data_IF_292872313913
#
_entry.id   IF_292872313913
#
_cell.length_a   1.000
_cell.length_b   1.000
_cell.length_c   1.000
_cell.angle_alpha   90.00
_cell.angle_beta   90.00
_cell.angle_gamma   90.00
#
_symmetry.space_group_name_H-M   'P 1'
#
loop_
_entity.id
_entity.type
_entity.pdbx_description
1 polymer ?
#
# COMPACT_ATOMS: atom_id res chain seq x y z
N UNK A 1 -24.40 4.94 62.77
CA UNK A 1 -25.54 3.91 63.34
C UNK A 1 -26.72 5.00 62.91
N UNK A 2 -27.47 5.22 62.86
CA UNK A 2 -28.82 5.86 62.46
C UNK A 2 -29.55 5.90 61.72
N UNK A 3 -30.94 4.75 62.40
CA UNK A 3 -31.92 4.27 61.76
C UNK A 3 -33.03 5.49 61.81
N UNK A 4 -33.22 5.52 60.28
CA UNK A 4 -34.87 5.93 60.01
C UNK A 4 -35.49 5.42 59.09
N UNK A 5 -36.93 4.95 59.02
CA UNK A 5 -37.64 4.08 58.99
C UNK A 5 -38.33 4.30 57.43
N UNK A 6 -38.94 2.70 56.99
CA UNK A 6 -40.31 2.49 55.98
C UNK A 6 -41.27 2.69 56.04
N UNK A 7 -42.20 3.78 55.04
CA UNK A 7 -43.39 2.91 54.87
C UNK A 7 -43.87 3.19 53.71
N UNK A 8 -44.39 2.10 52.78
CA UNK A 8 -44.92 1.51 51.83
C UNK A 8 -46.58 2.01 51.14
N UNK A 9 -46.38 3.52 49.96
CA UNK A 9 -48.15 3.01 49.72
C UNK A 9 -48.23 2.14 48.32
N UNK A 10 -48.92 1.25 48.52
CA UNK A 10 -49.00 0.45 47.28
C UNK A 10 -50.15 1.29 46.49
N UNK A 11 -50.34 1.10 45.27
CA UNK A 11 -51.01 1.41 44.07
C UNK A 11 -51.56 0.10 43.47
N UNK A 12 -52.62 -0.49 43.25
CA UNK A 12 -53.09 -1.53 42.54
C UNK A 12 -54.19 -0.54 41.72
N UNK A 13 -54.31 -0.44 40.41
CA UNK A 13 -55.07 -0.70 39.47
C UNK A 13 -54.90 0.00 38.12
N UNK A 14 -54.95 -0.55 36.73
CA UNK A 14 -56.05 -1.18 36.21
C UNK A 14 -55.72 -1.77 34.94
N UNK A 15 -56.02 -2.47 34.15
CA UNK A 15 -55.96 -2.97 32.82
C UNK A 15 -56.38 -2.38 31.84
N UNK A 16 -55.75 -1.92 31.06
CA UNK A 16 -56.18 -1.78 29.56
C UNK A 16 -54.63 -1.60 28.78
N UNK A 17 -54.88 -2.95 27.64
CA UNK A 17 -55.46 -3.49 26.96
C UNK A 17 -54.08 -2.54 25.97
N UNK A 18 -53.01 -2.98 25.04
CA UNK A 18 -52.96 -2.67 23.53
C UNK A 18 -51.74 -3.34 23.65
N UNK A 19 -52.01 -4.95 22.86
CA UNK A 19 -50.78 -5.48 22.55
C UNK A 19 -50.54 -4.58 21.46
N UNK A 20 -49.35 -4.10 21.18
CA UNK A 20 -48.25 -3.69 20.02
C UNK A 20 -47.24 -4.40 19.83
N UNK A 21 -47.26 -5.88 19.51
CA UNK A 21 -46.17 -6.83 19.04
C UNK A 21 -45.57 -6.10 17.65
N UNK A 22 -44.38 -4.92 18.13
CA UNK A 22 -43.86 -4.64 17.39
C UNK A 22 -42.59 -6.25 16.91
N UNK A 23 -42.84 -6.55 15.75
CA UNK A 23 -41.96 -7.42 14.97
C UNK A 23 -40.88 -6.58 14.44
N UNK A 24 -40.37 -5.95 15.43
CA UNK A 24 -38.44 -6.13 14.51
C UNK A 24 -38.09 -7.12 13.73
N UNK A 25 -38.62 -7.31 12.79
CA UNK A 25 -37.68 -8.00 11.58
C UNK A 25 -36.21 -7.24 11.81
N UNK A 26 -35.47 -7.30 11.82
CA UNK A 26 -33.82 -7.29 11.50
C UNK A 26 -33.98 -7.66 10.72
N UNK A 27 -34.25 -7.01 9.19
CA UNK A 27 -33.31 -7.60 7.79
C UNK A 27 -32.04 -7.65 8.19
N UNK A 28 -31.99 -8.49 8.24
CA UNK A 28 -30.09 -9.26 8.13
C UNK A 28 -30.03 -8.98 6.58
N UNK A 29 -29.00 -8.00 6.87
CA UNK A 29 -28.07 -6.95 5.83
C UNK A 29 -27.14 -7.81 5.67
N UNK A 30 -27.53 -9.38 4.79
CA UNK A 30 -25.98 -10.06 4.52
C UNK A 30 -25.16 -9.07 3.47
N UNK A 31 -24.17 -9.06 4.19
CA UNK A 31 -23.55 -7.99 3.51
C UNK A 31 -22.36 -8.78 2.26
N UNK A 32 -22.59 -9.80 1.48
CA UNK A 32 -21.47 -10.41 0.84
C UNK A 32 -19.97 -9.46 0.18
N UNK A 33 -19.20 -9.53 1.08
CA UNK A 33 -18.16 -9.22 0.89
C UNK A 33 -17.31 -10.28 -0.38
N UNK A 34 -17.42 -9.32 -1.29
CA UNK A 34 -16.90 -9.92 -2.78
C UNK A 34 -15.43 -9.28 -2.75
N UNK A 35 -14.77 -10.15 -2.44
CA UNK A 35 -13.19 -10.32 -2.29
C UNK A 35 -12.72 -10.25 -3.81
N UNK A 36 -12.61 -8.94 -4.48
CA UNK A 36 -11.87 -9.00 -5.49
C UNK A 36 -10.29 -9.28 -5.72
N UNK A 37 -10.22 -10.48 -6.02
CA UNK A 37 -8.45 -10.73 -6.20
C UNK A 37 -7.84 -10.37 -7.47
N UNK A 38 -7.22 -9.41 -7.49
CA UNK A 38 -6.20 -9.07 -8.53
C UNK A 38 -4.91 -9.13 -8.18
N UNK A 39 -3.97 -10.31 -8.58
CA UNK A 39 -2.56 -10.60 -8.31
C UNK A 39 -2.16 -9.26 -9.46
N UNK A 40 -1.00 -8.98 -8.38
CA UNK A 40 -0.22 -7.86 -9.01
C UNK A 40 0.48 -7.75 -10.89
N UNK A 41 0.56 -9.16 -11.23
CA UNK A 41 1.12 -9.58 -12.03
C UNK A 41 0.14 -9.70 -13.26
N UNK A 42 -1.84 -10.20 -12.41
CA UNK A 42 -2.55 -10.79 -13.05
C UNK A 42 -2.91 -9.37 -14.48
N UNK A 43 -2.14 -8.48 -14.77
CA UNK A 43 -2.67 -7.55 -15.98
C UNK A 43 -1.29 -7.60 -17.35
N UNK A 44 -0.07 -8.51 -16.93
CA UNK A 44 0.56 -9.12 -17.77
C UNK A 44 -0.17 -9.75 -19.17
N UNK A 45 0.36 -9.63 -20.65
CA UNK A 45 -0.15 -10.86 -21.21
C UNK A 45 0.20 -12.16 -20.92
N UNK A 46 -0.47 -12.98 -21.12
CA UNK A 46 0.17 -14.32 -20.50
C UNK A 46 0.51 -15.10 -19.19
N UNK A 47 -0.26 -13.95 -18.29
CA UNK A 47 0.21 -14.14 -16.71
C UNK A 47 -1.20 -15.22 -16.33
N UNK A 48 -0.08 -16.52 -15.98
CA UNK A 48 -1.43 -17.51 -15.23
C UNK A 48 -1.66 -16.90 -14.12
N UNK A 49 -2.76 -17.14 -13.29
CA UNK A 49 -2.98 -16.79 -12.25
C UNK A 49 -3.67 -18.01 -11.08
N UNK A 50 -3.00 -18.80 -10.02
CA UNK A 50 -4.00 -20.02 -9.47
C UNK A 50 -5.09 -19.84 -8.94
N UNK A 51 -5.92 -18.53 -9.07
CA UNK A 51 -7.19 -18.14 -8.99
C UNK A 51 -8.10 -17.34 -9.54
N UNK A 52 -9.14 -17.58 -9.97
CA UNK A 52 -10.09 -16.51 -11.31
C UNK A 52 -9.68 -15.11 -10.96
N UNK A 53 -9.02 -14.11 -11.67
CA UNK A 53 -9.38 -13.05 -11.30
C UNK A 53 -10.66 -12.02 -11.81
N UNK A 54 -11.44 -12.13 -10.71
CA UNK A 54 -12.54 -11.62 -10.44
C UNK A 54 -12.95 -9.76 -10.44
N UNK A 55 -13.16 -9.40 -11.61
CA UNK A 55 -13.49 -8.00 -11.88
C UNK A 55 -14.94 -7.47 -11.78
N UNK A 56 -15.74 -6.92 -11.26
CA UNK A 56 -16.58 -6.33 -11.71
C UNK A 56 -17.35 -5.87 -13.29
N UNK A 57 -18.38 -6.42 -14.14
CA UNK A 57 -18.47 -6.12 -15.03
C UNK A 57 -18.99 -4.80 -15.16
N UNK A 58 -17.92 -3.94 -16.19
CA UNK A 58 -18.26 -2.70 -16.16
C UNK A 58 -17.36 -1.42 -15.26
N UNK A 59 -16.05 -2.29 -14.73
CA UNK A 59 -15.60 -1.62 -13.85
C UNK A 59 -14.35 -1.07 -14.62
N UNK A 60 -14.24 0.40 -14.60
CA UNK A 60 -13.05 1.09 -15.65
C UNK A 60 -12.13 0.94 -13.95
N UNK A 61 -10.92 0.77 -14.23
CA UNK A 61 -10.11 1.28 -13.08
C UNK A 61 -10.01 2.46 -12.61
N UNK A 62 -10.25 2.82 -10.78
CA UNK A 62 -11.18 4.43 -10.53
C UNK A 62 -9.51 5.25 -10.94
N UNK A 63 -10.40 6.24 -11.65
CA UNK A 63 -9.53 7.64 -11.73
C UNK A 63 -9.85 8.23 -10.83
N UNK A 64 -8.94 8.24 -9.90
CA UNK A 64 -8.35 8.80 -9.03
C UNK A 64 -7.54 9.94 -9.19
N UNK A 65 -8.36 11.35 -9.10
CA UNK A 65 -8.08 12.27 -9.68
C UNK A 65 -8.95 12.96 -10.49
N UNK A 66 -10.11 13.28 -9.78
CA UNK A 66 -10.85 14.62 -10.08
C UNK A 66 -10.31 16.25 -9.78
N UNK A 67 -10.01 16.60 -11.33
CA UNK A 67 -9.46 17.83 -11.40
C UNK A 67 -8.00 18.10 -11.46
N UNK A 68 -7.09 18.01 -12.76
CA UNK A 68 -5.86 18.16 -12.96
C UNK A 68 -5.11 17.28 -13.01
N UNK A 69 -4.72 16.65 -14.48
CA UNK A 69 -3.78 17.18 -15.51
C UNK A 69 -4.23 16.17 -16.83
N UNK A 70 -4.04 16.76 -18.13
CA UNK A 70 -4.06 15.91 -19.38
C UNK A 70 -3.49 14.47 -19.39
N UNK A 71 -4.26 13.74 -19.31
CA UNK A 71 -3.53 12.40 -19.61
C UNK A 71 -2.71 12.36 -20.87
N UNK A 72 -1.77 12.40 -20.72
CA UNK A 72 -0.49 11.85 -21.90
C UNK A 72 -0.86 11.06 -22.67
N UNK A 73 -1.36 11.14 -23.71
CA UNK A 73 -2.17 10.25 -24.77
C UNK A 73 -0.56 9.64 -25.06
N UNK A 74 -0.22 8.54 -25.54
CA UNK A 74 0.79 7.60 -25.87
C UNK A 74 0.86 8.03 -27.51
N UNK A 75 2.03 7.46 -28.28
CA UNK A 75 2.25 7.74 -29.57
C UNK A 75 1.21 7.22 -30.38
N UNK A 76 0.37 6.05 -29.79
CA UNK A 76 -0.66 5.32 -30.51
C UNK A 76 -2.01 5.80 -30.57
N UNK A 77 -2.51 6.76 -29.13
CA UNK A 77 -3.41 7.71 -29.10
C UNK A 77 -4.45 6.94 -28.27
N UNK A 78 -3.94 5.83 -27.03
CA UNK A 78 -4.41 5.31 -26.10
C UNK A 78 -4.27 6.22 -24.75
N UNK A 79 -5.36 5.67 -24.14
CA UNK A 79 -5.36 6.29 -22.93
C UNK A 79 -4.51 5.49 -21.94
N UNK A 80 -3.06 5.97 -21.72
CA UNK A 80 -1.85 5.07 -20.83
C UNK A 80 -2.89 4.54 -19.54
N UNK A 81 -2.83 4.00 -19.67
CA UNK A 81 -3.05 2.76 -18.02
C UNK A 81 -2.01 3.57 -17.12
N UNK A 82 -2.66 3.69 -15.70
CA UNK A 82 -1.81 4.37 -14.72
C UNK A 82 -0.33 4.19 -14.78
N UNK A 83 -0.43 2.84 -15.05
CA UNK A 83 1.02 2.20 -14.72
C UNK A 83 2.33 2.71 -15.88
N UNK A 84 1.65 3.06 -17.21
CA UNK A 84 3.07 3.72 -18.23
C UNK A 84 3.04 4.99 -18.21
N UNK A 85 2.96 5.72 -17.07
CA UNK A 85 3.62 7.52 -16.81
C UNK A 85 4.35 7.31 -15.48
N UNK A 86 5.39 6.15 -15.37
CA UNK A 86 5.73 6.27 -14.14
C UNK A 86 7.19 6.55 -14.31
N UNK A 87 7.64 6.65 -15.48
CA UNK A 87 9.17 6.83 -15.83
C UNK A 87 8.90 8.06 -17.21
N UNK A 88 8.91 9.21 -17.04
CA UNK A 88 9.17 10.73 -17.94
C UNK A 88 10.69 10.29 -19.09
N UNK A 89 10.39 9.95 -20.28
CA UNK A 89 11.84 10.62 -20.89
C UNK A 89 12.11 11.91 -20.98
N UNK A 90 13.00 12.67 -20.93
CA UNK A 90 13.35 13.78 -21.09
C UNK A 90 14.55 14.10 -22.16
N UNK A 91 14.21 14.34 -23.06
CA UNK A 91 15.55 13.90 -24.27
C UNK A 91 16.21 12.16 -23.81
N UNK A 92 17.36 12.36 -23.02
CA UNK A 92 17.86 10.94 -22.90
C UNK A 92 18.10 10.33 -21.68
N UNK A 93 17.55 11.65 -20.45
CA UNK A 93 17.32 11.39 -18.68
C UNK A 93 15.88 10.84 -19.06
N UNK A 94 16.16 9.44 -18.09
CA UNK A 94 14.82 9.09 -17.53
C UNK A 94 14.80 9.20 -16.28
N UNK A 95 13.57 10.39 -15.96
CA UNK A 95 13.09 10.50 -14.72
C UNK A 95 12.19 9.69 -13.75
N UNK A 96 12.18 9.32 -13.05
CA UNK A 96 11.10 8.47 -12.00
C UNK A 96 10.33 9.05 -11.74
N UNK A 97 8.60 8.90 -11.72
CA UNK A 97 8.20 9.58 -11.33
C UNK A 97 7.51 8.44 -9.78
N UNK A 98 7.70 8.71 -8.80
CA UNK A 98 6.89 8.00 -7.66
C UNK A 98 6.15 8.90 -6.43
N UNK A 99 5.06 9.62 -6.93
CA UNK A 99 4.31 10.08 -6.18
C UNK A 99 3.69 9.26 -4.82
N UNK A 100 3.56 8.07 -4.73
CA UNK A 100 3.09 7.19 -3.84
C UNK A 100 4.17 5.64 -3.46
N UNK A 101 3.79 5.37 -2.21
CA UNK A 101 4.64 4.47 -1.86
C UNK A 101 4.42 3.19 -2.86
N UNK A 102 3.36 3.15 -3.11
CA UNK A 102 3.05 1.92 -4.50
C UNK A 102 4.31 2.05 -5.78
N UNK A 103 4.32 3.43 -6.00
CA UNK A 103 4.80 3.56 -7.27
C UNK A 103 6.58 3.41 -7.14
N UNK A 104 6.81 3.78 -6.20
CA UNK A 104 8.15 3.28 -5.33
C UNK A 104 8.51 1.71 -5.57
N UNK A 105 7.61 1.40 -4.93
CA UNK A 105 8.11 -0.10 -5.31
C UNK A 105 7.82 -0.60 -6.53
N UNK A 106 7.14 -0.48 -7.34
CA UNK A 106 6.94 -0.74 -8.53
C UNK A 106 8.37 -0.50 -9.33
N UNK A 107 9.11 1.11 -8.72
CA UNK A 107 10.37 1.31 -9.43
C UNK A 107 11.42 0.27 -9.20
N UNK A 108 11.61 -0.14 -7.73
CA UNK A 108 12.39 -1.43 -7.42
C UNK A 108 12.33 -2.29 -7.63
N UNK A 109 11.14 -2.89 -7.75
CA UNK A 109 10.84 -3.98 -8.55
C UNK A 109 11.66 -4.06 -9.77
N UNK A 110 11.16 -3.65 -10.70
CA UNK A 110 11.58 -3.24 -12.23
C UNK A 110 13.06 -2.96 -12.03
N UNK A 111 14.21 -2.34 -11.46
CA UNK A 111 15.44 -2.12 -11.59
C UNK A 111 16.05 -3.53 -11.05
N UNK A 112 15.31 -4.36 -10.12
CA UNK A 112 15.89 -5.70 -9.62
C UNK A 112 15.70 -6.48 -10.93
N UNK A 113 14.64 -6.43 -11.23
CA UNK A 113 13.90 -7.42 -12.28
C UNK A 113 15.13 -6.78 -13.88
N UNK A 114 15.59 -6.08 -14.05
CA UNK A 114 16.36 -5.72 -15.15
C UNK A 114 18.03 -5.74 -14.97
N UNK A 115 18.21 -5.86 -13.72
CA UNK A 115 19.18 -5.59 -13.10
C UNK A 115 20.22 -4.43 -13.32
N UNK A 116 19.34 -3.39 -13.44
CA UNK A 116 19.82 -1.68 -14.01
C UNK A 116 19.69 -0.76 -12.46
N UNK A 117 21.66 -1.35 -11.98
CA UNK A 117 21.88 -0.53 -11.08
C UNK A 117 21.76 0.83 -11.12
N UNK A 118 22.70 1.17 -12.49
CA UNK A 118 22.55 2.84 -12.61
C UNK A 118 20.88 3.15 -12.57
N UNK A 119 20.08 3.08 -13.02
CA UNK A 119 18.77 3.46 -12.56
C UNK A 119 18.75 3.13 -11.04
N UNK A 120 18.55 2.08 -10.54
CA UNK A 120 18.77 2.02 -8.87
C UNK A 120 19.21 2.91 -8.27
N UNK A 121 20.37 3.30 -8.33
CA UNK A 121 20.94 4.20 -7.68
C UNK A 121 21.59 5.50 -8.07
N UNK A 122 20.92 6.02 -9.29
CA UNK A 122 20.41 7.15 -9.67
C UNK A 122 19.11 7.89 -9.42
N UNK A 123 17.94 6.93 -9.11
CA UNK A 123 16.82 6.87 -9.53
C UNK A 123 15.66 6.58 -8.19
N UNK A 124 16.56 5.27 -7.93
CA UNK A 124 15.58 4.77 -7.06
C UNK A 124 15.78 4.78 -5.39
N UNK A 125 17.35 5.18 -5.64
CA UNK A 125 17.84 5.49 -4.06
C UNK A 125 17.89 7.06 -3.44
N UNK A 126 17.63 7.04 -2.18
CA UNK A 126 17.92 8.62 -1.89
C UNK A 126 19.13 9.10 -1.58
N UNK A 127 19.22 10.46 -2.23
CA UNK A 127 20.36 11.41 -1.95
C UNK A 127 20.99 11.10 -0.59
N UNK A 128 19.73 11.06 0.76
CA UNK A 128 20.34 10.77 2.00
C UNK A 128 21.46 9.26 2.02
N UNK A 129 20.58 8.20 1.48
CA UNK A 129 21.65 7.04 1.85
C UNK A 129 22.81 7.07 0.80
N UNK A 130 22.83 7.73 -0.24
CA UNK A 130 24.30 7.40 -1.44
C UNK A 130 24.77 8.70 -0.38
N UNK A 131 24.75 9.59 -0.01
CA UNK A 131 25.49 10.61 0.93
C UNK A 131 26.28 9.66 1.89
N UNK A 132 25.27 8.87 2.82
CA UNK A 132 25.68 7.96 4.12
C UNK A 132 26.57 6.86 3.53
N UNK A 133 26.80 6.03 2.10
CA UNK A 133 27.66 5.50 1.70
C UNK A 133 28.85 5.98 1.19
N UNK A 134 28.76 6.85 0.32
CA UNK A 134 30.11 8.23 0.44
C UNK A 134 30.68 8.67 1.52
N UNK A 135 30.07 8.76 2.83
CA UNK A 135 31.31 9.08 3.91
C UNK A 135 31.36 7.82 5.04
N UNK A 136 30.79 6.78 4.71
CA UNK A 136 31.54 5.55 5.12
C UNK A 136 32.23 5.01 4.05
N UNK A 137 32.89 5.32 2.68
CA UNK A 137 33.66 4.88 1.81
C UNK A 137 32.93 3.76 1.12
N UNK A 138 31.75 3.61 1.18
CA UNK A 138 31.23 1.96 0.38
C UNK A 138 30.26 2.80 -0.93
N UNK A 139 30.84 2.07 -2.12
CA UNK A 139 30.39 2.39 -3.24
C UNK A 139 28.26 2.49 -3.38
N UNK A 140 27.74 2.76 -3.44
CA UNK A 140 25.94 2.72 -3.35
C UNK A 140 25.48 1.72 -4.37
N UNK A 141 26.29 1.52 -5.54
CA UNK A 141 26.03 -0.01 -5.74
C UNK A 141 26.32 -1.16 -5.62
N UNK A 142 27.36 -1.33 -4.31
CA UNK A 142 27.57 -2.63 -3.44
C UNK A 142 25.79 -2.70 -2.72
N UNK A 143 25.20 -1.50 -2.31
CA UNK A 143 23.73 -1.82 -1.55
C UNK A 143 22.84 -2.42 -3.05
N UNK A 144 22.85 -2.50 -3.95
CA UNK A 144 21.94 -3.09 -5.14
C UNK A 144 22.37 -4.37 -5.34
N UNK A 145 24.14 -4.86 -4.81
CA UNK A 145 24.17 -6.07 -5.35
C UNK A 145 23.56 -6.91 -4.26
N UNK A 146 23.66 -6.59 -3.21
CA UNK A 146 23.05 -7.03 -1.77
C UNK A 146 21.47 -7.15 -1.53
N UNK A 147 20.88 -6.50 -2.14
CA UNK A 147 19.39 -6.61 -2.79
C UNK A 147 18.87 -7.67 -3.74
N UNK A 148 20.10 -7.60 -5.05
CA UNK A 148 19.45 -9.01 -5.92
C UNK A 148 20.09 -10.31 -5.42
N UNK A 149 20.73 -10.65 -4.17
CA UNK A 149 21.18 -11.60 -3.75
C UNK A 149 19.94 -11.76 -2.73
N UNK A 150 18.91 -10.87 -2.22
CA UNK A 150 17.91 -10.75 -1.43
C UNK A 150 16.39 -10.54 -2.27
N UNK A 151 16.75 -10.34 -3.50
CA UNK A 151 15.48 -10.07 -4.36
C UNK A 151 14.10 -10.65 -3.97
N UNK A 152 14.52 -11.79 -3.58
CA UNK A 152 13.12 -12.83 -3.63
C UNK A 152 12.43 -12.39 -2.46
N UNK A 153 12.61 -12.09 -0.86
CA UNK A 153 12.36 -11.32 -0.02
C UNK A 153 12.18 -10.16 -0.46
N UNK A 154 12.43 -8.86 -0.92
CA UNK A 154 11.76 -7.92 -1.57
C UNK A 154 10.73 -8.13 -1.98
N UNK A 155 10.58 -9.18 -2.92
CA UNK A 155 9.32 -9.64 -3.75
C UNK A 155 8.40 -9.89 -2.61
N UNK A 156 8.86 -11.12 -1.70
CA UNK A 156 7.82 -11.78 -0.41
C UNK A 156 7.08 -10.04 0.54
N UNK A 157 7.98 -9.02 0.38
CA UNK A 157 7.54 -7.94 1.05
C UNK A 157 6.43 -7.27 0.30
N UNK A 158 6.87 -7.30 -1.05
CA UNK A 158 5.55 -6.14 -1.71
C UNK A 158 4.26 -7.48 -1.73
N UNK A 159 4.41 -8.21 -2.29
CA UNK A 159 3.36 -9.22 -2.39
C UNK A 159 2.05 -9.16 -1.02
N UNK A 160 3.14 -8.70 0.63
CA UNK A 160 2.45 -8.74 1.28
C UNK A 160 1.81 -7.12 1.20
N UNK A 161 2.26 -6.18 0.32
CA UNK A 161 1.57 -5.00 0.19
C UNK A 161 1.19 -4.42 -1.47
N UNK A 162 0.72 -5.28 -1.65
CA UNK A 162 0.31 -4.89 -3.26
C UNK A 162 -0.17 -3.50 -3.94
N UNK A 163 -1.21 -2.67 -2.62
CA UNK A 163 -1.21 -1.34 -2.94
C UNK A 163 0.08 -0.42 -2.34
N UNK A 164 0.82 -0.78 -2.09
CA UNK A 164 1.97 -0.04 -0.75
C UNK A 164 0.73 0.75 0.24
N UNK A 165 0.80 1.83 0.52
CA UNK A 165 0.01 2.01 1.66
C UNK A 165 -1.65 2.23 1.47
N UNK A 166 -2.16 1.63 0.34
CA UNK A 166 -3.46 1.43 0.35
C UNK A 166 -3.84 0.55 0.92
N UNK A 167 -2.67 -0.78 1.17
CA UNK A 167 -3.15 -2.02 1.22
C UNK A 167 -3.39 -2.37 2.77
N UNK A 168 -4.98 -2.91 2.82
CA UNK A 168 -5.13 -2.93 4.02
C UNK A 168 -4.15 -3.69 5.54
N UNK A 169 -3.93 -2.99 6.76
CA UNK A 169 -2.85 -3.59 7.80
C UNK A 169 -1.42 -2.83 7.03
N UNK A 170 -1.38 -2.21 6.46
CA UNK A 170 0.19 -1.51 5.82
C UNK A 170 -0.21 -0.05 6.44
N UNK A 171 0.71 0.35 7.18
CA UNK A 171 0.99 1.38 8.30
C UNK A 171 2.02 2.44 7.69
N UNK A 172 1.50 3.58 7.09
CA UNK A 172 2.47 4.75 7.02
C UNK A 172 2.93 5.44 8.19
N UNK A 173 3.94 5.72 8.59
CA UNK A 173 4.10 6.60 9.73
C UNK A 173 5.59 7.14 9.77
N UNK A 174 5.02 9.05 10.04
CA UNK A 174 6.53 9.61 10.06
C UNK A 174 7.59 9.06 11.22
N UNK A 175 9.11 8.96 10.94
CA UNK A 175 10.13 8.60 11.71
C UNK A 175 10.96 9.71 11.47
N UNK A 176 10.48 11.10 11.61
CA UNK A 176 11.44 12.15 11.50
C UNK A 176 12.35 12.44 10.76
N UNK A 177 12.74 14.00 10.22
CA UNK A 177 13.76 14.32 9.53
C UNK A 177 12.94 14.15 7.68
N UNK A 178 11.51 14.35 7.79
CA UNK A 178 11.25 13.94 6.46
C UNK A 178 10.89 12.63 5.61
N UNK A 179 11.62 11.75 7.14
CA UNK A 179 11.39 9.95 6.21
C UNK A 179 9.69 9.68 6.81
N UNK A 180 9.57 8.46 6.42
CA UNK A 180 8.37 8.24 6.12
C UNK A 180 8.45 6.33 6.46
N UNK A 181 7.92 5.66 7.23
CA UNK A 181 8.00 4.09 7.25
C UNK A 181 6.47 3.55 6.49
N UNK A 182 6.76 2.98 5.38
CA UNK A 182 6.01 1.87 5.24
C UNK A 182 5.98 0.64 5.51
N UNK A 183 4.94 0.12 6.34
CA UNK A 183 5.09 -1.08 7.91
C UNK A 183 4.06 -2.08 7.31
N UNK A 184 4.37 -3.11 7.32
CA UNK A 184 3.45 -4.31 6.83
C UNK A 184 3.09 -4.98 8.43
N UNK A 185 1.76 -5.02 8.77
CA UNK A 185 1.21 -6.15 10.08
C UNK A 185 2.61 -7.44 9.99
N UNK A 186 2.54 -6.95 11.10
CA UNK A 186 4.12 -8.74 11.41
C UNK A 186 3.45 -10.17 11.27
N UNK A 187 2.09 -10.35 11.19
CA UNK A 187 1.26 -11.22 11.29
C UNK A 187 1.39 -11.81 9.17
N UNK A 188 1.54 -10.29 8.86
CA UNK A 188 1.55 -10.83 7.52
C UNK A 188 2.65 -11.30 6.77
N UNK A 189 3.54 -10.76 7.64
CA UNK A 189 5.32 -10.86 6.98
C UNK A 189 5.87 -12.37 7.90
N UNK A 190 5.30 -13.19 8.48
CA UNK A 190 5.75 -13.86 9.40
C UNK A 190 7.43 -14.23 9.04
N UNK A 191 7.26 -14.83 7.70
CA UNK A 191 8.31 -15.50 6.99
C UNK A 191 9.32 -14.46 6.17
N UNK A 192 8.59 -13.60 6.62
CA UNK A 192 10.15 -12.97 5.30
C UNK A 192 11.17 -12.35 6.68
N UNK A 193 12.03 -11.47 6.41
CA UNK A 193 13.34 -11.22 6.40
C UNK A 193 12.95 -9.35 6.83
N UNK A 194 11.64 -9.01 5.78
CA UNK A 194 11.51 -7.43 5.71
C UNK A 194 9.90 -7.10 6.53
N UNK A 195 10.03 -6.24 7.07
CA UNK A 195 8.41 -5.93 7.58
C UNK A 195 7.95 -4.28 7.01
N UNK A 196 9.02 -3.87 6.60
CA UNK A 196 8.52 -2.34 5.83
C UNK A 196 9.81 -2.10 4.75
N UNK A 197 9.67 -0.45 4.22
CA UNK A 197 11.29 -0.27 3.98
C UNK A 197 10.46 1.50 4.55
N UNK A 198 11.49 2.71 4.79
CA UNK A 198 12.02 3.52 4.73
C UNK A 198 12.17 4.68 3.62
N UNK A 199 11.25 5.15 3.19
CA UNK A 199 10.99 6.71 2.04
C UNK A 199 11.42 7.88 2.45
N UNK A 200 11.96 8.63 1.61
CA UNK A 200 11.70 9.77 1.77
C UNK A 200 11.30 10.90 0.29
N UNK A 201 10.55 11.62 0.55
CA UNK A 201 10.37 12.69 -0.21
C UNK A 201 11.86 13.75 -0.60
N UNK A 202 12.10 13.46 -2.15
CA UNK A 202 13.28 14.52 -2.38
C UNK A 202 12.43 14.78 -3.53
N UNK A 203 12.30 16.47 -4.00
CA UNK A 203 11.95 17.19 -5.32
C UNK A 203 10.59 16.84 -6.23
N UNK A 204 9.75 16.53 -5.08
CA UNK A 204 8.60 15.89 -4.96
C UNK A 204 8.29 14.29 -5.43
N UNK A 205 9.71 13.33 -5.31
CA UNK A 205 9.17 11.78 -6.06
C UNK A 205 9.82 11.09 -4.62
N UNK A 206 9.34 10.09 -3.78
CA UNK A 206 9.71 9.33 -3.05
C UNK A 206 10.85 8.66 -3.37
N UNK A 207 12.02 8.09 -2.70
CA UNK A 207 13.06 7.74 -2.79
C UNK A 207 13.24 6.81 -1.53
N UNK A 208 13.93 5.61 -2.26
CA UNK A 208 14.21 4.86 -1.22
C UNK A 208 15.36 5.04 0.19
N UNK A 209 14.83 4.98 1.20
CA UNK A 209 15.90 5.24 2.17
C UNK A 209 16.39 3.85 2.54
N UNK A 210 15.88 3.19 3.14
CA UNK A 210 16.23 1.38 3.01
C UNK A 210 15.09 0.63 3.09
N UNK A 211 15.65 -0.58 3.09
CA UNK A 211 14.18 -1.68 3.82
C UNK A 211 14.35 -1.79 5.78
N UNK A 212 13.33 -2.58 5.83
CA UNK A 212 13.36 -2.58 7.40
C UNK A 212 13.66 -4.16 7.79
N UNK A 213 14.13 -4.54 8.31
CA UNK A 213 14.22 -5.57 8.40
C UNK A 213 13.43 -6.16 10.26
N UNK A 214 12.93 -7.35 10.29
CA UNK A 214 12.33 -7.34 11.09
C UNK A 214 13.20 -7.38 12.95
N UNK A 215 13.17 -7.14 13.97
CA UNK A 215 13.78 -7.15 14.65
C UNK A 215 13.79 -8.96 15.61
N UNK A 216 14.57 -9.33 15.72
CA UNK A 216 14.63 -10.81 16.39
C UNK A 216 13.88 -10.60 17.67
#
# INVERSE_FOLDING_TARGET
>A
MTSTPHNPAKFKCARCVAAVLIAFTFAGCVEEKVIYNRPMLGSLPNAQTGQVVTAPKGWAAPQFGDGLEPQATGSDGKPKSGADTLVIERGKERIMLARSGRELMIHIYRALEKEDRRFFVDQVLSEKTRTECYQKGVKPELLFDGLLEIGDEVVELFNAMPQGEGTPGVLMKPIGGGLFRLEVDPRRVRDSRFQGFDMIMEKGQWRLKWFIEKSA
#
